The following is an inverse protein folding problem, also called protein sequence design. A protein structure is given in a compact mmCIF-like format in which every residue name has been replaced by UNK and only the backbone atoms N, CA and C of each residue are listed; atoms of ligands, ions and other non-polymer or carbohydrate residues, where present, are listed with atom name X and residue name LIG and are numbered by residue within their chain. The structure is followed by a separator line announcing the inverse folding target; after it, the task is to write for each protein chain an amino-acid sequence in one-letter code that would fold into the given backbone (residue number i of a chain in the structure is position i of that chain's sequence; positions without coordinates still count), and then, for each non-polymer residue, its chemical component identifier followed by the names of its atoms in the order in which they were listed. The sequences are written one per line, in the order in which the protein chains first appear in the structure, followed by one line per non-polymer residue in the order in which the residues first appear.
data_IF_223001710972
#
_entry.id   IF_223001710972
#
_cell.length_a   1.000
_cell.length_b   1.000
_cell.length_c   1.000
_cell.angle_alpha   90.00
_cell.angle_beta   90.00
_cell.angle_gamma   90.00
#
_symmetry.space_group_name_H-M   'P 1'
#
loop_
_entity.id
_entity.type
_entity.pdbx_description
1 polymer ?
#
# COMPACT_ATOMS: atom_id res chain seq x y z
N UNK A 1 -17.86 5.64 15.36
CA UNK A 1 -16.83 4.63 14.58
C UNK A 1 -15.23 5.44 13.95
N UNK A 2 -14.84 4.69 14.79
CA UNK A 2 -13.28 5.27 14.76
C UNK A 2 -12.08 5.03 13.42
N UNK A 3 -12.26 5.83 12.99
CA UNK A 3 -11.31 6.08 11.32
C UNK A 3 -10.41 5.50 11.66
N UNK A 4 -9.23 6.14 12.75
CA UNK A 4 -7.88 6.22 12.67
C UNK A 4 -7.26 4.32 13.04
N UNK A 5 -8.52 3.39 13.88
CA UNK A 5 -8.47 1.91 14.32
C UNK A 5 -8.85 1.17 12.60
N UNK A 6 -9.76 2.11 11.72
CA UNK A 6 -9.97 1.18 10.06
C UNK A 6 -8.61 1.74 9.71
N UNK A 7 -8.38 2.51 9.60
CA UNK A 7 -6.94 3.00 9.14
C UNK A 7 -5.81 2.22 9.22
N UNK A 8 -5.86 1.72 10.62
CA UNK A 8 -4.40 0.59 11.25
C UNK A 8 -4.60 -0.76 10.97
N UNK A 9 -6.37 -0.97 10.67
CA UNK A 9 -6.45 -2.34 10.55
C UNK A 9 -6.41 -2.51 8.62
N UNK A 10 -6.06 -1.83 7.78
CA UNK A 10 -5.68 -1.84 6.64
C UNK A 10 -4.55 -2.04 6.59
N UNK A 11 -3.08 -1.84 7.46
CA UNK A 11 -1.68 -1.88 7.53
C UNK A 11 -1.96 -3.29 8.25
N UNK A 12 -2.10 -3.31 9.42
CA UNK A 12 -2.56 -4.92 9.71
C UNK A 12 -3.13 -6.03 9.04
N UNK A 13 -3.72 -5.47 8.23
CA UNK A 13 -4.48 -6.94 7.25
C UNK A 13 -3.15 -7.24 5.79
N UNK A 14 -2.35 -6.48 5.71
CA UNK A 14 -1.38 -5.59 4.86
C UNK A 14 -0.13 -6.48 5.51
N UNK A 15 -0.17 -6.75 6.75
CA UNK A 15 1.64 -7.21 7.32
C UNK A 15 0.98 -8.71 7.56
N UNK A 16 -0.46 -9.10 7.99
CA UNK A 16 -0.76 -10.42 8.08
C UNK A 16 -0.75 -11.32 6.83
N UNK A 17 -1.05 -10.17 5.59
CA UNK A 17 -1.78 -10.93 4.32
C UNK A 17 -3.19 -11.35 3.90
N UNK A 18 -3.89 -11.10 5.31
CA UNK A 18 -5.23 -11.22 5.31
C UNK A 18 -6.23 -9.94 4.18
N UNK A 19 -5.56 -9.24 3.76
CA UNK A 19 -5.63 -8.33 3.00
C UNK A 19 -6.65 -9.17 1.82
N UNK A 20 -6.30 -10.29 0.81
CA UNK A 20 -6.29 -11.14 0.17
C UNK A 20 -7.50 -11.48 0.64
N UNK A 21 -8.14 -11.63 1.67
CA UNK A 21 -9.78 -12.19 1.69
C UNK A 21 -10.21 -10.91 2.56
N UNK A 22 -9.76 -10.14 3.14
CA UNK A 22 -10.63 -8.95 3.72
C UNK A 22 -10.86 -7.44 2.89
N UNK A 23 -10.37 -7.89 1.87
CA UNK A 23 -10.02 -6.15 0.64
C UNK A 23 -12.02 -5.67 0.64
N UNK A 24 -12.71 -6.99 0.38
CA UNK A 24 -13.90 -6.96 0.01
C UNK A 24 -15.08 -6.26 1.01
N UNK A 25 -15.00 -6.63 2.62
CA UNK A 25 -15.38 -6.04 3.18
C UNK A 25 -14.71 -4.63 4.03
N UNK A 26 -13.66 -4.53 3.41
CA UNK A 26 -12.93 -2.75 4.49
C UNK A 26 -13.37 -2.05 3.71
N UNK A 27 -13.62 -2.13 2.31
CA UNK A 27 -13.39 -1.32 0.71
C UNK A 27 -14.68 -1.46 0.01
N UNK A 28 -15.18 -0.16 -0.52
CA UNK A 28 -15.96 -0.09 -1.31
C UNK A 28 -16.27 -0.74 -2.34
N UNK A 29 -17.02 -1.37 -2.74
CA UNK A 29 -17.12 -2.28 -4.39
C UNK A 29 -15.98 -1.41 -5.56
N UNK A 30 -16.52 0.03 -5.07
CA UNK A 30 -16.11 1.20 -6.29
C UNK A 30 -14.69 1.80 -5.76
N UNK A 31 -14.06 1.32 -4.56
CA UNK A 31 -12.81 1.86 -4.59
C UNK A 31 -11.79 2.19 -4.97
N UNK A 32 -11.71 3.88 -5.83
CA UNK A 32 -10.16 4.67 -6.37
C UNK A 32 -9.22 4.19 -5.66
N UNK A 33 -8.31 3.08 -5.81
CA UNK A 33 -6.36 2.86 -5.78
C UNK A 33 -5.48 4.12 -6.84
N UNK A 34 -5.17 5.23 -5.83
CA UNK A 34 -4.09 5.89 -6.71
C UNK A 34 -2.67 5.45 -5.91
N UNK A 35 -1.78 4.98 -6.96
CA UNK A 35 -0.30 5.34 -6.96
C UNK A 35 0.09 6.47 -7.82
N UNK A 36 0.67 7.43 -6.45
CA UNK A 36 0.78 8.95 -6.89
C UNK A 36 2.14 9.04 -7.57
N UNK A 37 3.34 8.18 -7.61
CA UNK A 37 4.46 8.37 -8.54
C UNK A 37 4.54 7.38 -9.63
N UNK A 38 3.38 7.14 -9.77
CA UNK A 38 2.94 6.36 -11.29
C UNK A 38 1.99 7.25 -12.16
N UNK A 39 1.42 7.88 -11.30
CA UNK A 39 0.34 8.50 -11.53
C UNK A 39 -1.11 7.23 -12.10
N UNK A 40 -1.27 6.26 -11.32
CA UNK A 40 -1.79 4.98 -12.20
C UNK A 40 -3.11 4.93 -10.81
N UNK A 41 -4.37 4.82 -11.83
CA UNK A 41 -5.59 4.94 -11.10
C UNK A 41 -5.99 3.13 -11.37
N UNK A 42 -6.57 2.72 -9.87
CA UNK A 42 -7.98 1.19 -9.97
C UNK A 42 -8.73 1.49 -9.90
N UNK A 43 -9.56 0.96 -9.84
CA UNK A 43 -10.98 0.51 -9.31
C UNK A 43 -11.34 -0.68 -8.88
N UNK A 44 -11.89 -0.95 -7.49
CA UNK A 44 -11.97 -2.11 -7.05
C UNK A 44 -11.25 -3.02 -6.04
N UNK A 45 -11.91 -3.37 -4.81
CA UNK A 45 -11.09 -4.59 -3.96
C UNK A 45 -10.08 -5.10 -4.47
N UNK A 46 -10.07 -5.66 -5.77
CA UNK A 46 -9.83 -6.70 -6.30
C UNK A 46 -8.13 -6.01 -7.17
N UNK A 47 -8.26 -4.97 -7.50
CA UNK A 47 -7.26 -4.00 -7.87
C UNK A 47 -6.35 -3.77 -6.94
N UNK A 48 -6.95 -3.31 -5.37
CA UNK A 48 -5.85 -3.34 -4.54
C UNK A 48 -5.61 -4.57 -4.01
N UNK A 49 -5.97 -6.14 -3.97
CA UNK A 49 -4.96 -6.90 -3.93
C UNK A 49 -4.20 -7.03 -4.93
N UNK A 50 -4.50 -6.81 -6.11
CA UNK A 50 -3.60 -7.08 -7.06
C UNK A 50 -2.61 -5.93 -7.05
N UNK A 51 -2.63 -4.73 -6.57
CA UNK A 51 -1.34 -3.57 -6.41
C UNK A 51 -0.68 -4.10 -5.39
N UNK A 52 -1.50 -4.67 -4.40
CA UNK A 52 -0.45 -4.76 -2.52
C UNK A 52 -0.13 -6.28 -3.19
N UNK A 53 -0.37 -7.29 -4.04
CA UNK A 53 0.89 -8.54 -4.40
C UNK A 53 1.92 -8.21 -4.86
N UNK A 54 1.52 -7.17 -5.79
CA UNK A 54 2.74 -6.66 -6.35
C UNK A 54 3.69 -6.58 -5.90
N UNK A 55 3.56 -5.87 -4.75
CA UNK A 55 4.98 -5.52 -3.59
C UNK A 55 5.27 -6.52 -2.74
N UNK A 56 4.45 -7.71 -2.27
CA UNK A 56 4.49 -8.62 -1.88
C UNK A 56 5.43 -9.45 -2.36
N UNK A 57 5.23 -9.79 -3.82
CA UNK A 57 5.73 -10.48 -4.71
C UNK A 57 7.18 -10.19 -4.78
N UNK A 58 7.54 -8.90 -4.84
CA UNK A 58 9.19 -8.33 -4.78
C UNK A 58 9.71 -8.67 -3.42
N UNK A 59 9.17 -8.30 -2.43
CA UNK A 59 9.46 -8.33 -1.28
C UNK A 59 8.64 -9.13 -0.20
N UNK A 60 8.59 -10.28 -0.39
CA UNK A 60 7.96 -11.36 0.31
C UNK A 60 7.68 -11.04 1.95
N UNK A 61 8.72 -10.50 2.41
CA UNK A 61 8.83 -9.63 4.66
C UNK A 61 8.76 -8.66 4.41
N UNK A 62 7.73 -7.88 3.29
CA UNK A 62 7.52 -6.65 3.35
C UNK A 62 6.61 -6.48 4.47
N UNK A 63 7.16 -5.37 5.62
CA UNK A 63 6.03 -5.06 6.83
C UNK A 63 5.82 -3.79 6.75
N UNK A 64 4.61 -3.00 6.81
CA UNK A 64 4.81 -1.32 7.16
C UNK A 64 4.38 -1.46 8.41
N UNK A 65 5.21 -0.18 9.32
CA UNK A 65 4.62 0.11 11.06
C UNK A 65 4.28 1.29 10.43
N UNK A 66 2.89 1.55 11.28
CA UNK A 66 2.56 3.23 11.11
C UNK A 66 2.99 4.05 12.01
N UNK A 67 3.42 4.68 11.86
CA UNK A 67 4.09 6.14 12.57
C UNK A 67 3.50 6.85 13.10
N UNK A 68 1.99 7.15 12.26
CA UNK A 68 1.56 8.20 12.49
C UNK A 68 -0.10 8.52 11.41
N UNK A 69 -0.91 8.39 12.42
CA UNK A 69 -2.46 8.63 11.72
C UNK A 69 -3.14 9.82 12.32
N UNK A 70 -3.51 10.25 10.90
CA UNK A 70 -3.61 11.69 11.59
C UNK A 70 -5.51 11.94 10.69
N UNK A 71 -6.19 12.36 11.41
CA UNK A 71 -7.76 11.64 10.76
C UNK A 71 -8.30 13.45 10.54
N UNK A 72 -8.95 13.89 9.72
CA UNK A 72 -9.47 14.97 9.05
C UNK A 72 -10.67 14.31 8.20
N UNK A 73 -11.77 14.95 9.09
CA UNK A 73 -13.07 14.54 8.87
C UNK A 73 -13.62 12.92 8.35
N UNK A 74 -13.67 12.65 7.02
CA UNK A 74 -14.29 11.01 6.84
C UNK A 74 -12.46 10.71 6.34
N UNK A 75 -11.47 11.33 6.24
CA UNK A 75 -10.00 10.79 5.66
C UNK A 75 -9.03 10.28 7.09
N UNK A 76 -8.06 9.68 6.79
CA UNK A 76 -6.96 9.57 7.70
C UNK A 76 -5.85 9.43 6.78
N UNK A 77 -4.85 10.13 7.22
CA UNK A 77 -3.66 10.36 6.63
C UNK A 77 -2.35 9.24 7.65
N UNK A 78 -1.85 8.19 7.17
CA UNK A 78 -1.30 7.31 7.80
C UNK A 78 0.04 7.59 7.35
N UNK A 79 1.42 8.07 8.14
CA UNK A 79 2.77 7.92 7.64
C UNK A 79 3.24 6.51 8.00
N UNK A 80 3.82 5.52 6.76
CA UNK A 80 4.39 4.52 7.24
C UNK A 80 5.67 3.97 6.75
N UNK A 81 6.20 3.25 7.78
CA UNK A 81 7.59 2.43 7.33
C UNK A 81 7.92 1.32 7.20
N UNK A 82 7.72 0.99 5.37
CA UNK A 82 7.72 -0.25 5.44
C UNK A 82 9.87 -0.76 5.22
N UNK A 83 9.55 -1.70 5.56
CA UNK A 83 10.93 -2.42 5.78
C UNK A 83 10.59 -4.12 4.89
N UNK A 84 11.92 -4.36 4.31
CA UNK A 84 11.74 -6.11 4.12
C UNK A 84 12.95 -6.42 3.17
N UNK A 85 13.24 -7.24 2.73
CA UNK A 85 14.58 -7.89 1.95
C UNK A 85 13.89 -7.84 -0.12
N UNK A 86 14.71 -7.36 -1.06
CA UNK A 86 14.48 -7.56 -2.31
C UNK A 86 14.81 -9.02 -2.88
N UNK A 87 13.61 -9.84 -2.24
CA UNK A 87 14.69 -11.43 -3.12
C UNK A 87 13.50 -11.64 -3.91
N UNK A 88 12.35 -11.32 -4.28
CA UNK A 88 11.57 -11.45 -5.49
C UNK A 88 11.59 -10.78 -6.68
N UNK A 89 10.34 -10.34 -7.35
CA UNK A 89 10.93 -9.44 -8.51
C UNK A 89 9.68 -8.60 -8.76
N UNK A 90 10.23 -7.21 -9.08
CA UNK A 90 9.27 -6.31 -9.21
C UNK A 90 8.79 -6.15 -10.59
N UNK A 91 7.77 -6.11 -11.01
CA UNK A 91 7.52 -5.86 -12.41
C UNK A 91 6.72 -4.40 -12.27
N UNK A 92 7.94 -3.67 -13.25
CA UNK A 92 7.70 -2.34 -13.73
C UNK A 92 7.17 -2.29 -14.72
N UNK A 93 6.57 -0.72 -14.94
CA UNK A 93 5.82 -0.41 -16.71
C UNK A 93 7.43 -0.93 -17.75
N UNK A 94 8.48 -0.73 -16.84
CA UNK A 94 9.48 -0.20 -18.09
C UNK A 94 10.30 -1.90 -18.00
N UNK A 95 9.06 -2.81 -17.59
CA UNK A 95 10.00 -4.37 -17.07
C UNK A 95 10.07 -5.02 -16.27
N UNK A 96 10.59 -6.12 -16.13
CA UNK A 96 10.83 -6.94 -14.32
C UNK A 96 11.90 -6.15 -14.21
N UNK A 97 12.10 -6.21 -12.64
CA UNK A 97 13.06 -6.30 -12.09
C UNK A 97 13.71 -7.53 -11.15
N UNK A 98 14.53 -8.25 -11.28
CA UNK A 98 15.02 -9.31 -10.58
C UNK A 98 15.64 -9.06 -8.96
N UNK A 99 15.38 -9.72 -7.89
CA UNK A 99 15.73 -9.34 -6.52
C UNK A 99 17.18 -9.09 -6.53
N UNK A 100 17.58 -8.27 -5.99
CA UNK A 100 19.31 -8.53 -5.60
C UNK A 100 19.47 -8.33 -3.78
N UNK A 101 18.58 -9.24 -3.33
CA UNK A 101 18.47 -9.74 -1.78
C UNK A 101 18.51 -8.44 -0.73
N UNK A 102 18.68 -7.31 -1.01
CA UNK A 102 19.32 -6.21 -0.37
C UNK A 102 18.03 -5.60 0.55
N UNK A 103 18.33 -5.49 1.48
CA UNK A 103 16.99 -4.83 2.53
C UNK A 103 16.49 -3.73 2.20
N UNK A 104 15.26 -3.43 2.22
CA UNK A 104 14.74 -2.17 1.71
C UNK A 104 14.21 -1.31 2.80
N UNK A 105 13.68 0.08 2.94
CA UNK A 105 13.43 0.73 3.97
C UNK A 105 13.21 2.17 3.11
N UNK A 106 11.37 1.93 3.14
CA UNK A 106 10.97 3.06 2.99
C UNK A 106 9.83 4.16 3.75
N UNK A 107 9.49 5.04 3.86
CA UNK A 107 8.79 5.90 4.60
C UNK A 107 7.52 6.16 2.79
N UNK A 108 6.40 6.62 3.14
CA UNK A 108 5.10 6.36 2.81
C UNK A 108 3.74 7.20 3.16
N UNK A 109 3.04 7.11 2.44
CA UNK A 109 1.94 8.03 2.84
C UNK A 109 1.21 7.52 2.41
N UNK A 110 -0.27 7.21 3.19
CA UNK A 110 -1.88 6.69 2.79
C UNK A 110 -2.62 7.69 2.75
N UNK A 111 -3.54 8.12 2.24
CA UNK A 111 -4.52 8.35 2.15
C UNK A 111 -5.74 7.91 2.32
N UNK A 112 -6.72 7.71 3.35
CA UNK A 112 -8.15 6.42 3.04
C UNK A 112 -9.30 7.88 3.36
N UNK A 113 -9.81 7.81 2.57
CA UNK A 113 -11.10 8.34 2.59
C UNK A 113 -12.30 7.30 2.82
N UNK A 114 -13.50 7.39 3.75
CA UNK A 114 -14.27 6.73 4.23
C UNK A 114 -15.65 7.19 4.00
N UNK A 115 -16.46 6.29 3.60
CA UNK A 115 -18.05 6.57 3.53
C UNK A 115 -19.04 6.58 5.05
N UNK A 116 -19.75 6.54 5.03
CA UNK A 116 -20.50 6.67 6.46
C UNK A 116 -20.58 4.76 7.03
N UNK A 117 -20.51 4.16 6.18
CA UNK A 117 -20.66 2.51 6.58
C UNK A 117 -18.96 2.06 6.56
N UNK A 118 -18.21 2.72 6.86
CA UNK A 118 -16.82 2.86 7.51
C UNK A 118 -15.61 1.98 6.24
N UNK A 119 -16.25 2.42 5.19
CA UNK A 119 -15.89 1.66 3.99
C UNK A 119 -14.96 2.57 3.33
N UNK A 120 -13.34 1.92 2.83
CA UNK A 120 -12.65 2.77 2.25
C UNK A 120 -13.49 3.31 0.35
N UNK A 121 -13.57 4.21 0.46
CA UNK A 121 -13.92 4.68 -0.84
C UNK A 121 -12.55 5.40 -1.73
N UNK A 122 -11.65 5.86 -1.20
CA UNK A 122 -10.64 6.03 -1.83
C UNK A 122 -9.32 5.75 -1.00
N UNK A 123 -7.72 5.17 -1.50
CA UNK A 123 -6.67 4.74 -1.51
C UNK A 123 -5.77 5.54 -1.63
N UNK A 124 -5.30 6.51 -1.34
CA UNK A 124 -3.78 7.01 -2.28
C UNK A 124 -2.47 7.02 -1.31
N UNK A 125 -1.89 6.26 -2.19
CA UNK A 125 -0.39 5.84 -1.99
C UNK A 125 0.67 6.95 -2.24
N UNK A 126 1.42 7.71 -1.58
CA UNK A 126 2.78 8.31 -2.18
C UNK A 126 4.14 7.93 -1.64
N UNK A 127 5.16 8.08 -2.01
CA UNK A 127 6.66 7.55 -1.99
C UNK A 127 7.34 8.16 -2.56
N UNK A 128 8.66 8.26 -2.20
CA UNK A 128 9.79 8.58 -3.44
C UNK A 128 10.08 7.14 -3.92
N UNK A 129 9.76 7.40 -5.53
CA UNK A 129 10.01 6.79 -6.72
C UNK A 129 11.34 6.66 -7.09
N UNK A 130 12.03 7.67 -7.22
CA UNK A 130 13.77 7.39 -7.42
C UNK A 130 14.66 6.60 -5.86
N UNK A 131 14.15 7.20 -5.10
CA UNK A 131 14.82 6.13 -3.71
C UNK A 131 14.38 4.60 -3.68
N UNK A 132 13.20 4.39 -3.76
CA UNK A 132 12.38 3.63 -3.95
C UNK A 132 13.42 2.46 -5.34
N UNK A 133 13.39 3.20 -6.52
CA UNK A 133 14.43 1.92 -7.55
C UNK A 133 16.12 2.32 -7.04
N UNK A 134 16.24 3.16 -6.57
CA UNK A 134 17.47 3.21 -6.16
C UNK A 134 17.71 2.17 -5.59
N UNK A 135 17.30 1.85 -4.49
CA UNK A 135 17.21 0.55 -3.11
C UNK A 135 17.20 -0.66 -3.94
N UNK A 136 16.24 -0.59 -5.26
CA UNK A 136 15.98 -1.98 -5.92
C UNK A 136 16.79 -2.20 -7.11
N UNK A 137 18.09 -0.87 -7.06
CA UNK A 137 18.85 -1.14 -8.03
C UNK A 137 18.60 -1.22 -9.81
N UNK A 138 17.36 -0.38 -9.38
CA UNK A 138 16.79 0.03 -11.09
C UNK A 138 17.12 1.49 -11.52
N UNK A 139 17.73 2.02 -10.61
CA UNK A 139 18.09 3.72 -11.22
C UNK A 139 19.39 3.69 -10.97
#
# INVERSE_FOLDING_TARGET
MDLEQLAQATADTFNDRSYRDKAKDMMDPDVLIVDKPTNQEMRGPDAYVQYSDGFVKAIPDLRGTVIENKQSGNKVSSRVRGQGHFTGTMVTPQGSVPGNGNPVEIEYEIEQEFNDAGKVVRFVIDYDMQDFMRQLGAA
#
